data_IF_931953939520
#
_entry.id   IF_931953939520
#
_cell.length_a   1.000
_cell.length_b   1.000
_cell.length_c   1.000
_cell.angle_alpha   90.00
_cell.angle_beta   90.00
_cell.angle_gamma   90.00
#
_symmetry.space_group_name_H-M   'P 1'
#
loop_
_entity.id
_entity.type
_entity.pdbx_description
1 polymer ?
#
# COMPACT_ATOMS: atom_id res chain seq x y z
N UNK A 1 -12.40 9.85 -12.73
CA UNK A 1 -11.24 10.18 -11.77
C UNK A 1 -10.95 11.85 -12.58
N UNK A 2 -10.25 12.74 -12.37
CA UNK A 2 -10.65 14.14 -12.75
C UNK A 2 -9.18 13.77 -13.51
N UNK A 3 -8.73 14.41 -14.59
CA UNK A 3 -7.18 14.49 -15.31
C UNK A 3 -6.30 14.39 -14.74
N UNK A 4 -6.20 15.28 -13.83
CA UNK A 4 -5.04 15.73 -12.83
C UNK A 4 -4.60 14.41 -11.89
N UNK A 5 -5.56 13.48 -11.25
CA UNK A 5 -5.23 12.13 -10.60
C UNK A 5 -4.93 11.39 -11.28
N UNK A 6 -5.21 11.16 -12.94
CA UNK A 6 -4.69 10.21 -13.54
C UNK A 6 -3.35 10.33 -13.70
N UNK A 7 -2.76 11.75 -14.18
CA UNK A 7 -1.50 11.64 -14.48
C UNK A 7 -1.35 11.77 -13.33
N UNK A 8 -1.06 12.45 -11.80
CA UNK A 8 -0.24 12.03 -10.54
C UNK A 8 -0.05 10.84 -10.77
N UNK A 9 -0.90 9.65 -10.68
CA UNK A 9 -0.44 8.22 -10.58
C UNK A 9 0.39 7.49 -11.74
N UNK A 10 0.24 8.40 -13.26
CA UNK A 10 0.90 7.41 -13.85
C UNK A 10 2.30 7.27 -13.56
N UNK A 11 3.40 8.53 -13.27
CA UNK A 11 4.53 8.70 -12.50
C UNK A 11 4.81 7.54 -12.11
N UNK A 12 4.24 7.43 -10.62
CA UNK A 12 4.56 6.02 -9.90
C UNK A 12 4.59 4.74 -10.51
N UNK A 13 3.09 4.74 -11.02
CA UNK A 13 2.46 2.97 -11.24
C UNK A 13 3.74 2.47 -12.20
N UNK A 14 4.65 3.28 -13.18
CA UNK A 14 5.62 2.81 -14.07
C UNK A 14 6.45 1.80 -13.21
N UNK A 15 6.86 1.75 -11.38
CA UNK A 15 7.71 1.07 -10.88
C UNK A 15 6.82 -0.01 -10.28
N UNK A 16 5.81 -0.26 -10.62
CA UNK A 16 4.81 -1.09 -10.13
C UNK A 16 4.32 -2.01 -10.86
N UNK A 17 4.48 -3.29 -10.79
CA UNK A 17 3.88 -4.68 -11.90
C UNK A 17 2.38 -4.43 -10.79
N UNK A 18 1.77 -5.38 -11.66
CA UNK A 18 0.52 -6.34 -11.30
C UNK A 18 0.26 -7.07 -9.87
N UNK A 19 1.36 -7.45 -10.16
CA UNK A 19 1.02 -8.33 -9.03
C UNK A 19 1.84 -7.42 -7.72
N UNK A 20 2.65 -6.70 -7.80
CA UNK A 20 2.91 -5.62 -6.81
C UNK A 20 1.99 -4.76 -6.04
N UNK A 21 1.11 -4.53 -7.15
CA UNK A 21 -0.17 -3.80 -6.56
C UNK A 21 -1.23 -4.69 -5.68
N UNK A 22 -1.61 -6.08 -6.35
CA UNK A 22 -2.43 -6.33 -6.09
C UNK A 22 -1.85 -6.65 -4.41
N UNK A 23 -0.25 -7.48 -4.00
CA UNK A 23 0.00 -7.33 -2.80
C UNK A 23 -0.01 -6.42 -1.66
N UNK A 24 0.20 -5.37 -2.02
CA UNK A 24 0.10 -4.00 -1.48
C UNK A 24 -1.29 -3.82 -1.44
N UNK A 25 -2.75 -4.02 -1.58
CA UNK A 25 -3.96 -3.56 -1.94
C UNK A 25 -3.98 -4.94 -0.74
N UNK A 26 -3.38 -6.27 -0.61
CA UNK A 26 -3.71 -7.00 0.29
C UNK A 26 -3.37 -6.59 1.76
N UNK A 27 -2.46 -6.36 1.96
CA UNK A 27 -1.48 -5.72 3.11
C UNK A 27 -2.22 -4.22 3.14
N UNK A 28 -2.17 -3.35 2.67
CA UNK A 28 -3.54 -2.32 3.41
C UNK A 28 -5.02 -2.79 3.58
N UNK A 29 -5.22 -4.14 3.08
CA UNK A 29 -7.05 -4.28 3.70
C UNK A 29 -6.64 -5.37 4.53
N UNK A 30 -5.36 -5.79 5.03
CA UNK A 30 -5.43 -6.43 6.92
C UNK A 30 -5.10 -4.89 7.21
N UNK A 31 -3.93 -4.45 7.22
CA UNK A 31 -4.00 -3.11 7.95
C UNK A 31 -4.81 -2.11 8.13
N UNK A 32 -6.21 -2.11 7.56
CA UNK A 32 -7.48 -1.60 7.75
C UNK A 32 -8.24 -2.32 9.27
N UNK A 33 -7.85 -3.26 9.51
CA UNK A 33 -8.17 -4.39 10.40
C UNK A 33 -7.91 -4.17 11.70
N UNK A 34 -6.57 -4.22 11.30
CA UNK A 34 -5.52 -3.87 12.59
C UNK A 34 -5.45 -2.14 13.33
N UNK A 35 -5.57 -1.22 12.30
CA UNK A 35 -5.80 -0.20 12.53
C UNK A 35 -7.45 0.08 12.92
N UNK A 36 -8.32 -0.55 12.88
CA UNK A 36 -9.64 -0.44 14.13
C UNK A 36 -9.78 -1.44 14.94
N UNK A 37 -8.48 -2.00 15.64
CA UNK A 37 -8.59 -2.45 16.75
C UNK A 37 -8.74 -4.11 17.03
N UNK A 38 -8.08 -4.87 15.63
CA UNK A 38 -7.91 -6.22 15.77
C UNK A 38 -6.40 -6.58 15.93
N UNK A 39 -5.05 -5.25 16.00
CA UNK A 39 -4.36 -5.67 16.15
C UNK A 39 -3.75 -4.81 17.74
N UNK A 40 -2.58 -5.84 18.36
CA UNK A 40 -2.47 -5.30 19.44
C UNK A 40 -1.81 -4.02 19.63
N UNK A 41 -1.21 -3.63 18.81
CA UNK A 41 -0.48 -2.14 18.92
C UNK A 41 -0.60 -1.57 17.36
N UNK A 42 -1.27 -0.70 16.91
CA UNK A 42 -1.76 0.23 15.71
C UNK A 42 -0.80 0.46 14.85
N UNK A 43 0.17 1.55 15.67
CA UNK A 43 1.27 1.94 15.25
C UNK A 43 2.45 1.14 14.76
N UNK A 44 2.69 0.34 15.47
CA UNK A 44 3.60 -0.80 15.06
C UNK A 44 3.02 -1.76 13.85
N UNK A 45 1.62 -1.64 13.73
CA UNK A 45 1.00 -2.79 12.57
C UNK A 45 1.10 -1.54 11.23
N UNK A 46 1.02 -0.37 11.28
CA UNK A 46 1.27 0.81 9.90
C UNK A 46 2.57 1.02 9.69
N UNK A 47 3.30 0.72 10.66
CA UNK A 47 4.74 1.03 10.25
C UNK A 47 5.60 -0.21 9.82
N UNK A 48 4.97 -1.66 9.99
CA UNK A 48 5.08 -2.77 9.20
C UNK A 48 4.64 -2.64 7.92
N UNK A 49 2.93 -2.74 8.14
CA UNK A 49 2.45 -2.29 6.66
C UNK A 49 3.58 -0.96 5.46
N UNK A 50 3.70 -0.49 5.99
CA UNK A 50 4.37 0.83 5.30
C UNK A 50 5.96 0.16 4.90
N UNK A 51 6.26 -0.01 5.87
CA UNK A 51 7.85 -1.24 5.00
C UNK A 51 7.41 -2.36 4.33
N UNK A 52 7.10 -3.47 4.17
CA UNK A 52 6.08 -3.87 3.62
C UNK A 52 5.91 -3.76 1.99
N UNK A 53 4.98 -2.70 2.05
CA UNK A 53 4.50 -2.12 0.82
C UNK A 53 5.88 -1.35 0.20
N UNK A 54 6.67 -0.62 1.06
CA UNK A 54 7.76 0.22 0.03
C UNK A 54 8.81 -0.78 -0.28
N UNK A 55 9.34 -2.04 0.15
CA UNK A 55 9.35 -3.67 -0.11
C UNK A 55 9.19 -3.71 -1.88
N UNK A 56 7.90 -3.84 -1.99
CA UNK A 56 7.24 -4.26 -3.14
C UNK A 56 7.26 -3.53 -4.24
N UNK A 57 7.81 -2.48 -4.72
CA UNK A 57 8.59 -1.59 -5.56
C UNK A 57 9.41 -2.35 -6.46
N UNK A 58 9.12 -2.99 -7.60
CA UNK A 58 10.27 -3.57 -8.30
C UNK A 58 11.04 -2.36 -8.29
N UNK A 59 12.53 -3.02 -8.40
CA UNK A 59 13.84 -2.40 -8.57
C UNK A 59 13.63 -1.83 -10.34
#
# INVERSE_FOLDING_TARGET
>A
MPPWRVQKAQRPARRWSRDSVAEALRLVAALNADVKGAAADADYALEAAVRKVAELVAD
#
